data_IF_561667137099
#
_entry.id   IF_561667137099
#
_cell.length_a   1.000
_cell.length_b   1.000
_cell.length_c   1.000
_cell.angle_alpha   90.00
_cell.angle_beta   90.00
_cell.angle_gamma   90.00
#
_symmetry.space_group_name_H-M   'P 1'
#
loop_
_entity.id
_entity.type
_entity.pdbx_description
1 polymer ?
#
# COMPACT_ATOMS: atom_id res chain seq x y z
N UNK A 1 14.95 45.29 5.98
CA UNK A 1 15.47 44.14 6.37
C UNK A 1 13.73 43.16 6.02
N UNK A 2 13.72 43.22 4.35
CA UNK A 2 12.77 42.15 3.76
C UNK A 2 13.90 40.74 3.26
N UNK A 3 15.06 41.39 2.97
CA UNK A 3 15.51 40.38 2.66
C UNK A 3 15.72 38.83 3.72
N UNK A 4 15.88 38.95 4.74
CA UNK A 4 15.97 37.92 5.86
C UNK A 4 14.74 36.98 6.39
N UNK A 5 13.18 37.98 5.58
CA UNK A 5 12.06 36.76 5.82
C UNK A 5 11.88 36.40 4.54
N UNK A 6 12.50 35.80 3.67
CA UNK A 6 11.78 35.48 2.50
C UNK A 6 11.81 34.07 2.55
N UNK A 7 10.91 33.73 2.22
CA UNK A 7 10.85 31.88 2.04
C UNK A 7 11.92 31.35 1.41
N UNK A 8 12.46 32.20 0.22
CA UNK A 8 13.74 31.25 -0.96
C UNK A 8 14.89 31.54 -0.02
N UNK A 9 15.42 32.21 0.89
CA UNK A 9 15.93 31.99 2.41
C UNK A 9 16.12 30.97 3.02
N UNK A 10 14.94 30.20 3.25
CA UNK A 10 14.85 28.71 3.76
C UNK A 10 14.50 27.90 2.88
N UNK A 11 14.60 28.08 1.62
CA UNK A 11 14.55 27.19 0.42
C UNK A 11 15.98 26.41 0.22
N UNK A 12 17.08 26.99 1.14
CA UNK A 12 18.68 26.37 1.17
C UNK A 12 18.39 25.32 1.91
N UNK A 13 17.44 24.93 2.83
CA UNK A 13 17.36 23.67 3.25
C UNK A 13 16.89 22.83 2.51
N UNK A 14 17.28 21.75 2.14
CA UNK A 14 17.17 20.93 1.25
C UNK A 14 16.15 20.01 2.22
N UNK A 15 14.44 20.11 1.48
CA UNK A 15 13.83 19.27 1.98
C UNK A 15 13.69 18.01 1.71
N UNK A 16 13.19 17.40 2.89
CA UNK A 16 13.44 15.77 2.90
C UNK A 16 12.17 15.09 1.97
N UNK A 17 11.70 16.40 1.26
CA UNK A 17 11.00 15.77 -0.01
C UNK A 17 11.43 15.65 -1.18
N UNK A 18 12.88 16.59 -1.08
CA UNK A 18 13.58 16.76 -2.50
C UNK A 18 14.21 15.00 -2.69
N UNK A 19 14.83 14.41 -1.54
CA UNK A 19 15.28 13.08 -1.36
C UNK A 19 13.86 11.94 -1.35
N UNK A 20 12.96 11.18 -1.71
CA UNK A 20 12.26 10.42 -1.84
C UNK A 20 12.69 9.26 -1.91
N UNK A 21 14.13 9.08 -1.06
CA UNK A 21 14.81 7.48 -1.49
C UNK A 21 14.50 6.77 -2.67
N UNK A 22 15.11 5.04 -2.68
CA UNK A 22 14.92 4.54 -3.57
C UNK A 22 13.01 4.23 -3.98
N UNK A 23 12.65 4.23 -5.07
CA UNK A 23 11.27 3.93 -5.68
C UNK A 23 11.50 2.97 -5.45
N UNK A 24 9.98 2.48 -5.78
CA UNK A 24 9.62 1.14 -5.50
C UNK A 24 9.28 0.36 -7.27
N UNK A 25 10.04 -0.70 -7.05
CA UNK A 25 9.63 -1.38 -8.50
C UNK A 25 8.34 -1.73 -8.92
N UNK A 26 8.08 -1.59 -10.02
CA UNK A 26 6.53 -1.97 -10.35
C UNK A 26 6.43 -3.45 -10.10
N UNK A 27 7.07 -4.18 -10.09
CA UNK A 27 6.52 -5.36 -8.91
C UNK A 27 5.96 -5.31 -7.79
N UNK A 28 7.20 -4.28 -6.80
CA UNK A 28 6.47 -4.20 -5.69
C UNK A 28 5.45 -3.42 -5.44
N UNK A 29 5.06 -2.47 -6.28
CA UNK A 29 3.81 -1.57 -6.62
C UNK A 29 2.86 -2.57 -6.83
N UNK A 30 2.82 -3.35 -7.89
CA UNK A 30 1.36 -4.10 -7.77
C UNK A 30 1.04 -5.40 -6.85
N UNK A 31 2.77 -5.78 -6.62
CA UNK A 31 2.30 -7.10 -5.37
C UNK A 31 1.55 -6.06 -3.74
N UNK A 32 1.94 -4.76 -3.70
CA UNK A 32 1.41 -4.52 -2.52
C UNK A 32 0.16 -3.73 -2.29
N UNK A 33 -0.43 -3.30 -3.95
CA UNK A 33 -1.50 -2.60 -3.99
C UNK A 33 -2.39 -3.13 -4.83
N UNK A 34 -1.98 -4.01 -5.31
CA UNK A 34 -2.45 -5.21 -6.06
C UNK A 34 -2.83 -6.39 -5.63
N UNK A 35 -1.51 -7.01 -5.44
CA UNK A 35 -1.36 -8.42 -5.71
C UNK A 35 -2.41 -8.60 -3.39
N UNK A 36 -1.86 -7.99 -2.77
CA UNK A 36 -2.05 -8.44 -1.55
C UNK A 36 -3.76 -8.31 -1.40
N UNK A 37 -3.96 -7.29 -1.77
CA UNK A 37 -6.08 -6.94 -1.60
C UNK A 37 -6.18 -8.27 -2.55
N UNK A 38 -5.86 -8.66 -2.98
CA UNK A 38 -6.49 -9.82 -3.81
C UNK A 38 -6.14 -11.13 -3.20
N UNK A 39 -5.35 -10.97 -2.40
CA UNK A 39 -5.03 -12.42 -1.84
C UNK A 39 -5.90 -12.52 -0.49
N UNK A 40 -6.12 -11.17 0.14
CA UNK A 40 -6.58 -10.86 1.40
C UNK A 40 -8.31 -10.91 1.06
N UNK A 41 -8.86 -10.53 -0.11
CA UNK A 41 -10.34 -11.06 -0.68
C UNK A 41 -10.20 -12.32 -0.99
N UNK A 42 -9.20 -13.25 -1.59
CA UNK A 42 -9.50 -14.53 -1.57
C UNK A 42 -9.67 -15.98 -0.29
N UNK A 43 -8.73 -14.87 0.17
CA UNK A 43 -8.80 -15.89 1.85
C UNK A 43 -9.43 -15.82 2.67
N UNK A 44 -10.64 -14.34 2.16
CA UNK A 44 -11.45 -14.35 3.23
C UNK A 44 -12.86 -14.81 2.51
N UNK A 45 -13.12 -15.20 1.55
CA UNK A 45 -13.80 -15.72 0.24
C UNK A 45 -14.29 -17.05 0.22
N UNK A 46 -12.68 -17.64 0.40
CA UNK A 46 -12.59 -19.24 0.54
C UNK A 46 -12.87 -19.38 2.22
N UNK A 47 -12.38 -18.33 3.34
CA UNK A 47 -12.97 -18.90 4.81
C UNK A 47 -14.21 -18.79 4.60
N UNK A 48 -15.18 -17.75 4.38
CA UNK A 48 -16.07 -17.72 4.51
C UNK A 48 -17.35 -18.84 3.73
N UNK A 49 -16.75 -19.06 2.61
CA UNK A 49 -17.54 -20.12 1.88
C UNK A 49 -17.15 -21.75 2.78
N UNK A 50 -16.01 -21.91 3.43
CA UNK A 50 -15.61 -22.96 4.25
C UNK A 50 -16.29 -23.94 4.63
N UNK A 51 -17.28 -23.32 5.49
CA UNK A 51 -18.80 -24.22 6.11
C UNK A 51 -19.41 -24.94 5.23
N UNK A 52 -20.15 -23.70 4.03
CA UNK A 52 -20.82 -24.33 3.48
C UNK A 52 -20.31 -25.68 2.15
N UNK A 53 -19.01 -24.94 2.34
CA UNK A 53 -18.33 -26.55 1.23
C UNK A 53 -18.48 -27.59 1.97
N UNK A 54 -17.81 -27.94 3.48
CA UNK A 54 -17.91 -28.63 4.40
C UNK A 54 -19.48 -29.49 4.75
N UNK A 55 -20.24 -28.37 4.78
CA UNK A 55 -21.82 -28.49 4.76
C UNK A 55 -22.22 -29.82 4.11
N UNK A 56 -22.03 -29.63 2.58
CA UNK A 56 -22.45 -29.76 1.22
C UNK A 56 -22.10 -31.76 1.82
N UNK A 57 -20.61 -31.78 2.04
CA UNK A 57 -20.25 -32.81 1.90
C UNK A 57 -20.61 -34.04 3.01
N UNK A 58 -21.33 -33.48 4.25
CA UNK A 58 -22.23 -34.28 5.12
C UNK A 58 -23.37 -34.55 5.04
N UNK A 59 -24.18 -34.38 3.88
CA UNK A 59 -25.65 -34.59 3.42
C UNK A 59 -25.17 -36.04 2.57
N UNK A 60 -24.78 -36.66 3.46
CA UNK A 60 -25.22 -38.06 2.92
C UNK A 60 -25.66 -39.40 3.79
#
# INVERSE_FOLDING_TARGET
MLLISSPAAFALTRDDGDDPGSGLSIGETLGYFVGLPLLLFAVIAFLVSLPDIIGKGKKN
#
